data_IF_039835805578
#
_entry.id   IF_039835805578
#
_cell.length_a   1.000
_cell.length_b   1.000
_cell.length_c   1.000
_cell.angle_alpha   90.00
_cell.angle_beta   90.00
_cell.angle_gamma   90.00
#
_symmetry.space_group_name_H-M   'P 1'
#
loop_
_entity.id
_entity.type
_entity.pdbx_description
1 polymer ?
#
# COMPACT_ATOMS: atom_id res chain seq x y z
N UNK A 1 -15.40 14.42 -11.96
CA UNK A 1 -16.31 14.64 -11.12
C UNK A 1 -17.49 14.06 -11.08
N UNK A 2 -17.75 12.90 -11.53
CA UNK A 2 -18.85 12.07 -11.68
C UNK A 2 -18.60 10.89 -10.80
N UNK A 3 -19.50 10.11 -10.36
CA UNK A 3 -19.39 8.91 -9.45
C UNK A 3 -19.61 8.01 -10.94
N UNK A 4 -19.02 7.21 -11.16
CA UNK A 4 -19.54 5.70 -12.09
C UNK A 4 -19.54 4.55 -11.18
N UNK A 5 -20.51 3.40 -11.40
CA UNK A 5 -20.56 2.69 -11.57
C UNK A 5 -19.86 1.19 -12.21
N UNK A 6 -19.37 0.21 -10.98
CA UNK A 6 -18.33 -0.40 -11.12
C UNK A 6 -18.35 -1.54 -11.14
N UNK A 7 -18.15 -3.06 -11.51
CA UNK A 7 -17.83 -3.83 -11.25
C UNK A 7 -16.48 -4.62 -10.37
N UNK A 8 -16.60 -4.86 -9.52
CA UNK A 8 -14.80 -5.61 -8.96
C UNK A 8 -15.29 -7.06 -8.76
N UNK A 9 -14.63 -7.66 -9.19
CA UNK A 9 -14.17 -9.34 -8.65
C UNK A 9 -13.32 -9.67 -7.74
N UNK A 10 -13.89 -10.18 -6.73
CA UNK A 10 -12.72 -10.44 -5.72
C UNK A 10 -12.80 -11.34 -5.14
N UNK A 11 -11.86 -12.91 -4.84
CA UNK A 11 -12.15 -14.01 -4.63
C UNK A 11 -13.46 -14.36 -5.21
N UNK A 12 -13.77 -14.38 -6.51
CA UNK A 12 -14.59 -15.24 -7.49
C UNK A 12 -16.31 -14.43 -6.91
N UNK A 13 -16.19 -13.76 -6.40
CA UNK A 13 -17.42 -12.81 -6.09
C UNK A 13 -17.57 -11.49 -6.53
N UNK A 14 -18.58 -10.79 -7.26
CA UNK A 14 -18.64 -9.70 -7.93
C UNK A 14 -19.29 -8.96 -7.29
N UNK A 15 -18.51 -7.50 -6.83
CA UNK A 15 -18.91 -6.30 -5.94
C UNK A 15 -19.24 -5.49 -6.68
N UNK A 16 -20.86 -4.68 -7.14
CA UNK A 16 -21.05 -3.28 -7.66
C UNK A 16 -20.03 -2.04 -6.68
N UNK A 17 -19.38 -1.15 -7.29
CA UNK A 17 -19.19 -0.07 -6.39
C UNK A 17 -19.32 1.10 -7.22
N UNK A 18 -19.71 2.37 -6.32
CA UNK A 18 -19.70 3.37 -6.91
C UNK A 18 -17.90 4.19 -6.66
N UNK A 19 -17.65 4.60 -7.58
CA UNK A 19 -16.28 5.44 -7.16
C UNK A 19 -16.28 6.25 -8.24
N UNK A 20 -15.31 7.73 -8.15
CA UNK A 20 -15.23 8.40 -9.02
C UNK A 20 -14.09 8.26 -10.37
N UNK A 21 -14.68 8.74 -11.51
CA UNK A 21 -13.81 8.26 -12.88
C UNK A 21 -12.23 8.51 -12.35
N UNK A 22 -11.78 9.40 -11.29
CA UNK A 22 -10.28 9.26 -11.07
C UNK A 22 -9.68 7.72 -10.45
N UNK A 23 -10.74 7.29 -9.45
CA UNK A 23 -10.66 6.30 -8.74
C UNK A 23 -10.57 4.72 -9.45
N UNK A 24 -11.29 4.78 -10.40
CA UNK A 24 -11.71 3.53 -11.15
C UNK A 24 -10.23 2.43 -11.28
N UNK A 25 -8.89 3.35 -11.88
CA UNK A 25 -8.14 2.70 -12.49
C UNK A 25 -7.23 1.83 -11.32
N UNK A 26 -7.09 2.85 -10.19
CA UNK A 26 -6.59 2.31 -8.95
C UNK A 26 -7.26 1.22 -8.25
N UNK A 27 -8.55 1.19 -8.03
CA UNK A 27 -9.31 0.04 -7.51
C UNK A 27 -9.70 -1.24 -8.26
N UNK A 28 -9.52 -1.15 -9.77
CA UNK A 28 -9.43 -2.09 -10.48
C UNK A 28 -8.04 -2.51 -10.25
N UNK A 29 -7.02 -1.91 -10.26
CA UNK A 29 -5.41 -2.39 -9.97
C UNK A 29 -5.63 -2.88 -8.90
N UNK A 30 -5.98 -2.62 -7.62
CA UNK A 30 -6.22 -3.20 -6.31
C UNK A 30 -6.90 -4.68 -6.16
N UNK A 31 -7.68 -4.51 -6.92
CA UNK A 31 -8.37 -6.03 -7.08
C UNK A 31 -7.57 -7.25 -7.82
N UNK A 32 -7.06 -6.51 -8.95
CA UNK A 32 -6.14 -7.38 -9.48
C UNK A 32 -4.60 -8.09 -8.48
N UNK A 33 -4.57 -7.12 -7.69
CA UNK A 33 -3.11 -7.44 -6.30
C UNK A 33 -3.55 -8.20 -5.64
N UNK A 34 -5.11 -7.93 -5.10
CA UNK A 34 -5.78 -8.86 -4.21
C UNK A 34 -5.71 -9.88 -4.28
N UNK A 35 -6.42 -10.49 -5.81
CA UNK A 35 -6.83 -11.55 -6.18
C UNK A 35 -5.30 -12.48 -6.46
N UNK A 36 -4.50 -11.92 -7.04
CA UNK A 36 -2.96 -12.09 -7.36
C UNK A 36 -2.31 -12.99 -6.31
N UNK A 37 -2.84 -12.16 -4.80
CA UNK A 37 -1.72 -12.52 -3.73
C UNK A 37 -2.91 -13.92 -2.87
N UNK A 38 -4.07 -14.15 -3.49
CA UNK A 38 -4.99 -14.86 -3.15
C UNK A 38 -4.11 -15.96 -4.02
N UNK A 39 -4.26 -16.11 -5.05
CA UNK A 39 -3.68 -17.18 -5.48
C UNK A 39 -2.49 -17.22 -5.11
N UNK A 40 -1.65 -16.91 -5.10
CA UNK A 40 -0.28 -16.90 -4.40
C UNK A 40 -0.41 -17.62 -3.01
N UNK A 41 -1.18 -17.26 -2.14
CA UNK A 41 -1.38 -17.88 -0.78
C UNK A 41 -1.70 -19.36 -0.97
N UNK A 42 -3.04 -19.30 -1.66
CA UNK A 42 -3.37 -20.73 -2.23
C UNK A 42 -2.27 -21.74 -2.50
N UNK A 43 -1.61 -21.38 -3.43
CA UNK A 43 -0.22 -22.12 -4.32
C UNK A 43 0.78 -22.64 -3.12
N UNK A 44 1.20 -21.78 -2.11
CA UNK A 44 1.95 -21.18 -1.56
C UNK A 44 1.64 -22.07 0.38
N UNK A 45 0.52 -22.45 0.78
CA UNK A 45 0.11 -22.59 1.54
C UNK A 45 -0.97 -23.74 1.19
N UNK A 46 -1.16 -24.65 1.83
CA UNK A 46 -2.73 -25.52 1.74
C UNK A 46 -3.57 -25.06 2.88
N UNK A 47 -4.26 -23.86 2.56
CA UNK A 47 -5.33 -23.66 2.67
C UNK A 47 -6.27 -23.30 1.66
N UNK A 48 -7.70 -23.64 1.70
CA UNK A 48 -8.65 -23.52 0.61
C UNK A 48 -9.62 -22.72 1.15
N UNK A 49 -10.05 -23.04 2.29
CA UNK A 49 -10.77 -21.80 3.12
C UNK A 49 -11.09 -20.44 2.58
N UNK A 50 -11.48 -19.73 1.86
CA UNK A 50 -11.53 -18.36 1.20
C UNK A 50 -11.84 -17.36 1.97
N UNK A 51 -11.98 -17.48 3.23
CA UNK A 51 -12.12 -16.88 4.54
C UNK A 51 -10.42 -16.57 5.07
N UNK A 52 -10.47 -17.39 5.06
CA UNK A 52 -8.79 -17.59 5.59
C UNK A 52 -7.50 -17.16 5.05
N UNK A 53 -8.09 -17.23 3.64
CA UNK A 53 -7.09 -16.69 2.36
C UNK A 53 -7.46 -15.18 2.32
N UNK A 54 -8.73 -14.95 2.68
CA UNK A 54 -8.44 -13.52 2.71
C UNK A 54 -8.20 -12.27 3.82
N UNK A 55 -8.49 -13.53 4.93
CA UNK A 55 -7.75 -12.48 6.09
C UNK A 55 -6.37 -13.07 6.23
N UNK A 56 -5.60 -13.71 5.75
CA UNK A 56 -4.14 -13.75 5.37
C UNK A 56 -3.44 -12.62 4.36
N UNK A 57 -4.24 -12.51 3.25
CA UNK A 57 -3.95 -11.21 2.63
C UNK A 57 -4.42 -10.26 3.11
N UNK A 58 -5.50 -9.67 3.44
CA UNK A 58 -5.49 -8.72 4.43
C UNK A 58 -4.47 -8.51 5.63
N UNK A 59 -3.92 -9.69 5.85
CA UNK A 59 -3.07 -9.15 7.12
C UNK A 59 -1.52 -8.92 6.75
N UNK A 60 -1.74 -9.60 5.35
CA UNK A 60 -0.16 -9.09 4.47
C UNK A 60 -0.25 -7.57 4.17
N UNK A 61 -0.92 -7.33 3.57
CA UNK A 61 -1.32 -5.60 3.05
C UNK A 61 -1.41 -4.71 4.14
N UNK A 62 -1.65 -5.54 5.37
CA UNK A 62 -1.84 -4.40 6.01
C UNK A 62 0.02 -4.16 7.21
N UNK A 63 0.28 -5.20 7.09
CA UNK A 63 1.91 -5.64 7.66
C UNK A 63 2.64 -4.59 6.35
N UNK A 64 2.59 -4.88 5.67
CA UNK A 64 2.87 -4.02 4.40
C UNK A 64 2.88 -2.67 4.30
N UNK A 65 1.55 -2.19 4.36
CA UNK A 65 1.69 -0.96 4.67
C UNK A 65 2.33 -0.20 5.83
N UNK A 66 2.02 -0.66 7.11
CA UNK A 66 3.08 -0.30 7.99
C UNK A 66 4.24 0.06 8.15
N UNK A 67 4.59 -0.96 7.35
CA UNK A 67 6.41 -1.05 7.39
C UNK A 67 6.80 0.28 6.29
N UNK A 68 5.58 0.09 5.20
CA UNK A 68 6.05 1.24 4.40
C UNK A 68 6.01 2.64 4.89
N UNK A 69 4.50 2.49 5.66
CA UNK A 69 4.84 4.20 6.53
C UNK A 69 5.75 4.41 7.61
N UNK A 70 6.46 3.07 8.23
CA UNK A 70 7.40 3.26 8.93
C UNK A 70 8.97 3.69 8.10
N UNK A 71 9.09 2.72 7.13
CA UNK A 71 9.87 3.62 6.43
C UNK A 71 10.55 5.19 5.53
N UNK A 72 8.92 5.48 5.33
CA UNK A 72 8.97 6.93 4.90
C UNK A 72 9.29 7.80 5.59
N UNK A 73 8.98 7.34 6.88
CA UNK A 73 9.05 8.80 8.17
C UNK A 73 10.75 8.43 8.79
N UNK A 74 11.17 7.49 8.96
CA UNK A 74 12.24 7.06 9.28
C UNK A 74 13.57 7.71 7.66
N UNK A 75 12.96 7.83 6.33
CA UNK A 75 13.67 8.39 5.71
C UNK A 75 13.34 10.32 5.90
N UNK A 76 12.17 10.45 6.11
CA UNK A 76 11.97 11.51 6.30
C UNK A 76 13.00 12.31 7.56
N UNK A 77 12.91 11.97 8.24
CA UNK A 77 13.79 11.90 9.58
C UNK A 77 15.01 11.78 9.50
N UNK A 78 15.43 11.42 8.84
CA UNK A 78 16.83 10.74 8.38
C UNK A 78 17.48 11.96 7.61
N UNK A 79 16.98 12.40 6.76
CA UNK A 79 16.66 13.78 5.56
C UNK A 79 16.68 15.09 6.37
N UNK A 80 16.16 15.01 7.23
CA UNK A 80 16.12 16.60 8.40
C UNK A 80 17.59 15.92 9.18
N UNK A 81 17.89 15.22 9.65
CA UNK A 81 19.50 15.30 10.34
C UNK A 81 20.19 15.44 9.47
N UNK A 82 20.38 15.08 8.00
CA UNK A 82 21.19 15.24 7.14
C UNK A 82 21.69 17.14 6.99
N UNK A 83 19.85 17.30 6.71
CA UNK A 83 20.10 19.00 6.15
C UNK A 83 20.59 20.06 7.45
N UNK A 84 19.98 19.14 8.65
CA UNK A 84 20.36 20.01 10.07
C UNK A 84 21.79 20.31 9.79
N UNK A 85 22.71 18.79 10.20
CA UNK A 85 23.98 18.66 9.97
C UNK A 85 24.87 19.76 8.94
N UNK A 86 24.22 19.47 7.48
CA UNK A 86 25.07 20.67 6.57
C UNK A 86 24.93 22.33 7.16
N UNK A 87 23.94 22.23 7.70
CA UNK A 87 23.28 23.70 7.77
C UNK A 87 24.67 24.35 9.05
N UNK A 88 24.48 23.41 10.21
CA UNK A 88 25.54 23.28 11.27
C UNK A 88 27.10 23.57 10.70
N UNK A 89 27.58 22.82 10.06
CA UNK A 89 28.68 22.77 8.99
C UNK A 89 29.13 24.11 8.34
N UNK A 90 27.76 24.49 7.49
CA UNK A 90 28.15 26.10 7.06
C UNK A 90 28.18 27.13 7.73
N UNK A 91 27.33 26.77 9.00
CA UNK A 91 27.44 27.93 9.83
C UNK A 91 28.70 27.88 10.81
N UNK A 92 29.49 26.78 10.70
CA UNK A 92 30.77 26.94 11.09
C UNK A 92 31.84 27.49 10.64
N UNK A 93 31.83 27.43 9.19
CA UNK A 93 32.44 27.53 8.12
C UNK A 93 32.72 29.09 8.26
N UNK A 94 31.14 29.75 8.00
CA UNK A 94 31.02 30.82 7.90
C UNK A 94 31.21 31.89 9.05
N UNK A 95 31.67 31.24 9.96
CA UNK A 95 31.55 32.57 11.30
C UNK A 95 33.14 32.52 11.92
N UNK A 96 33.62 31.44 11.15
CA UNK A 96 35.58 32.34 11.55
C UNK A 96 35.84 33.59 11.08
#
# INVERSE_FOLDING_TARGET
>A
MGEISIKINIADRVYPLRVTVEEEEVIRHAAKLVNEKIKELQENYAVRDKQDLLSMCILQYATGMIKAEQNAKSYEEGLEEKVHELDTLLTQFFSK
#
